data_IF_709176855117
#
_entry.id   IF_709176855117
#
_cell.length_a   1.000
_cell.length_b   1.000
_cell.length_c   1.000
_cell.angle_alpha   90.00
_cell.angle_beta   90.00
_cell.angle_gamma   90.00
#
_symmetry.space_group_name_H-M   'P 1'
#
loop_
_entity.id
_entity.type
_entity.pdbx_description
1 polymer ?
#
# COMPACT_ATOMS: atom_id res chain seq x y z
N UNK A 1 -44.53 -29.18 -43.15
CA UNK A 1 -43.34 -28.25 -42.71
C UNK A 1 -43.21 -27.49 -41.02
N UNK A 2 -44.00 -28.48 -40.06
CA UNK A 2 -44.06 -27.73 -38.60
C UNK A 2 -43.05 -29.09 -37.62
N UNK A 3 -42.84 -30.18 -38.24
CA UNK A 3 -41.64 -31.10 -37.31
C UNK A 3 -40.42 -30.54 -37.79
N UNK A 4 -40.04 -30.31 -38.77
CA UNK A 4 -38.56 -30.01 -38.88
C UNK A 4 -37.76 -28.70 -38.23
N UNK A 5 -38.82 -27.96 -38.39
CA UNK A 5 -38.64 -26.81 -37.27
C UNK A 5 -38.78 -26.43 -35.44
N UNK A 6 -39.29 -27.56 -34.91
CA UNK A 6 -39.02 -27.94 -33.80
C UNK A 6 -38.06 -29.15 -33.67
N UNK A 7 -37.56 -29.83 -34.62
CA UNK A 7 -36.05 -30.36 -34.76
C UNK A 7 -34.79 -29.64 -34.41
N UNK A 8 -34.84 -28.19 -35.18
CA UNK A 8 -33.84 -27.54 -35.56
C UNK A 8 -33.65 -26.73 -34.20
N UNK A 9 -35.28 -26.47 -33.84
CA UNK A 9 -34.87 -25.62 -32.41
C UNK A 9 -34.30 -26.30 -30.75
N UNK A 10 -34.84 -27.68 -31.25
CA UNK A 10 -34.20 -28.89 -30.14
C UNK A 10 -32.52 -28.51 -30.17
N UNK A 11 -32.53 -28.88 -31.34
CA UNK A 11 -30.67 -29.30 -31.55
C UNK A 11 -30.02 -28.01 -31.62
N UNK A 12 -30.25 -26.81 -31.30
CA UNK A 12 -29.55 -25.65 -31.17
C UNK A 12 -29.60 -25.14 -29.78
N UNK A 13 -30.84 -25.49 -29.18
CA UNK A 13 -30.83 -25.43 -27.65
C UNK A 13 -29.98 -26.14 -26.78
N UNK A 14 -29.64 -27.96 -27.45
CA UNK A 14 -29.03 -28.89 -27.36
C UNK A 14 -27.11 -28.27 -27.03
N UNK A 15 -27.45 -27.48 -28.63
CA UNK A 15 -25.53 -26.99 -28.86
C UNK A 15 -25.70 -25.58 -27.81
N UNK A 16 -26.82 -24.95 -27.42
CA UNK A 16 -26.58 -23.82 -26.69
C UNK A 16 -26.45 -24.20 -24.70
N UNK A 17 -26.90 -25.27 -24.17
CA UNK A 17 -26.34 -25.87 -23.24
C UNK A 17 -25.40 -26.76 -23.05
N UNK A 18 -24.76 -27.34 -24.37
CA UNK A 18 -23.69 -28.06 -23.91
C UNK A 18 -22.24 -26.89 -23.84
N UNK A 19 -22.57 -25.75 -24.94
CA UNK A 19 -21.87 -24.66 -24.98
C UNK A 19 -21.30 -24.29 -23.43
N UNK A 20 -22.63 -23.89 -23.16
CA UNK A 20 -22.88 -22.96 -21.79
C UNK A 20 -22.55 -23.92 -20.99
N UNK A 21 -22.32 -25.32 -20.64
CA UNK A 21 -21.65 -25.69 -19.83
C UNK A 21 -20.52 -26.06 -20.07
N UNK A 22 -19.21 -25.56 -21.00
CA UNK A 22 -18.16 -25.88 -20.98
C UNK A 22 -17.58 -24.39 -21.56
N UNK A 23 -18.27 -23.12 -21.48
CA UNK A 23 -17.97 -21.71 -21.76
C UNK A 23 -17.79 -21.37 -19.95
N UNK A 24 -19.01 -21.57 -19.43
CA UNK A 24 -19.01 -21.51 -18.11
C UNK A 24 -18.17 -21.47 -16.68
N UNK A 25 -17.75 -22.68 -16.34
CA UNK A 25 -16.46 -23.23 -16.17
C UNK A 25 -15.35 -22.37 -16.47
N UNK A 26 -15.07 -21.75 -17.33
CA UNK A 26 -13.67 -21.83 -18.13
C UNK A 26 -14.13 -19.88 -17.73
N UNK A 27 -14.88 -19.62 -17.96
CA UNK A 27 -15.45 -17.65 -17.65
C UNK A 27 -15.28 -17.71 -16.19
N UNK A 28 -15.62 -18.37 -15.60
CA UNK A 28 -15.47 -18.70 -14.05
C UNK A 28 -14.39 -18.94 -13.36
N UNK A 29 -13.35 -19.68 -14.03
CA UNK A 29 -11.74 -20.06 -13.57
C UNK A 29 -10.84 -19.02 -13.98
N UNK A 30 -11.72 -18.62 -15.28
CA UNK A 30 -10.53 -16.98 -15.49
C UNK A 30 -11.23 -15.95 -14.76
N UNK A 31 -12.20 -15.30 -14.47
CA UNK A 31 -12.83 -14.46 -13.60
C UNK A 31 -11.39 -14.74 -11.81
N UNK A 32 -11.74 -16.00 -12.12
CA UNK A 32 -11.20 -16.44 -10.10
C UNK A 32 -9.90 -16.24 -10.37
N UNK A 33 -8.97 -16.36 -11.78
CA UNK A 33 -7.52 -16.34 -11.82
C UNK A 33 -7.79 -14.74 -11.89
N UNK A 34 -8.40 -13.48 -12.61
CA UNK A 34 -8.13 -12.40 -12.77
C UNK A 34 -8.12 -11.91 -10.86
N UNK A 35 -9.22 -12.31 -10.35
CA UNK A 35 -9.07 -11.41 -8.59
C UNK A 35 -8.25 -12.25 -8.28
N UNK A 36 -8.13 -13.66 -8.30
CA UNK A 36 -6.41 -13.99 -7.35
C UNK A 36 -5.33 -13.48 -7.69
N UNK A 37 -4.92 -13.21 -8.96
CA UNK A 37 -3.45 -12.78 -9.54
C UNK A 37 -3.84 -11.35 -9.02
N UNK A 38 -4.76 -10.15 -9.17
CA UNK A 38 -4.41 -9.38 -9.34
C UNK A 38 -4.96 -8.68 -7.49
N UNK A 39 -5.53 -9.74 -6.74
CA UNK A 39 -5.55 -9.15 -5.24
C UNK A 39 -4.86 -9.88 -4.07
N UNK A 40 -4.48 -10.37 -4.32
CA UNK A 40 -3.78 -11.31 -2.93
C UNK A 40 -1.60 -10.40 -2.36
N UNK A 41 -1.06 -10.85 -3.26
CA UNK A 41 0.27 -10.74 -3.31
C UNK A 41 0.93 -10.23 -4.39
N UNK A 42 1.89 -9.08 -4.46
CA UNK A 42 2.07 -8.25 -5.31
C UNK A 42 3.81 -8.27 -4.86
N UNK A 43 4.28 -8.36 -5.80
CA UNK A 43 5.97 -8.33 -5.98
C UNK A 43 6.33 -6.70 -6.48
N UNK A 44 7.47 -6.05 -5.91
CA UNK A 44 7.89 -4.81 -6.43
C UNK A 44 8.91 -4.36 -5.82
N UNK A 45 9.30 -3.54 -6.89
CA UNK A 45 10.85 -3.13 -6.57
C UNK A 45 10.69 -1.50 -6.02
N UNK A 46 11.52 -1.26 -4.91
CA UNK A 46 11.43 0.11 -4.36
C UNK A 46 12.18 1.14 -4.76
N UNK A 47 11.76 2.03 -5.45
CA UNK A 47 12.07 3.40 -6.13
C UNK A 47 12.30 4.54 -4.79
N UNK A 48 13.56 5.18 -4.94
CA UNK A 48 13.98 6.60 -3.91
C UNK A 48 13.71 6.32 -2.56
N UNK A 49 13.88 7.66 -1.85
CA UNK A 49 14.46 7.80 -0.62
C UNK A 49 13.79 7.89 0.62
N UNK A 50 12.45 7.89 0.13
CA UNK A 50 11.36 8.45 1.16
C UNK A 50 11.33 7.70 2.42
N UNK A 51 11.43 6.46 1.91
CA UNK A 51 11.30 5.28 3.20
C UNK A 51 12.82 4.78 3.70
N UNK A 52 13.53 5.53 3.70
CA UNK A 52 15.03 5.60 4.10
C UNK A 52 14.83 5.62 5.95
N UNK A 53 15.43 4.74 6.64
CA UNK A 53 16.58 3.90 6.52
C UNK A 53 15.69 2.36 6.34
N UNK A 54 14.30 2.51 6.51
CA UNK A 54 13.35 0.83 6.61
C UNK A 54 13.31 0.30 5.17
N UNK A 55 13.40 1.27 4.21
CA UNK A 55 13.42 0.85 2.25
C UNK A 55 13.75 1.57 1.78
N UNK A 56 14.91 1.22 0.96
CA UNK A 56 15.99 1.60 0.32
C UNK A 56 15.53 1.20 -0.85
N UNK A 57 16.21 2.40 -1.81
CA UNK A 57 15.75 2.06 -3.31
C UNK A 57 17.17 0.89 -3.69
N UNK A 58 16.66 -0.51 -4.43
CA UNK A 58 17.37 -1.84 -4.43
C UNK A 58 16.23 -2.87 -3.80
N UNK A 59 16.06 -2.22 -2.93
CA UNK A 59 14.90 -2.93 -2.04
C UNK A 59 13.95 -3.72 -2.52
N UNK A 60 13.17 -5.07 -2.96
CA UNK A 60 12.27 -5.93 -3.40
C UNK A 60 11.75 -6.53 -2.56
N UNK A 61 10.51 -6.18 -2.74
CA UNK A 61 9.54 -6.40 -1.45
C UNK A 61 7.65 -7.35 -1.85
N UNK A 62 7.49 -7.85 -1.03
CA UNK A 62 6.48 -8.60 -1.28
C UNK A 62 4.89 -7.85 -0.51
N UNK A 63 3.86 -7.24 -1.16
CA UNK A 63 2.94 -6.21 -0.75
C UNK A 63 1.59 -7.03 -0.56
N UNK A 64 0.92 -7.28 0.30
CA UNK A 64 -0.53 -7.82 0.69
C UNK A 64 -1.29 -6.78 0.15
N UNK A 65 -2.28 -6.59 -0.96
CA UNK A 65 -2.85 -6.21 -1.37
C UNK A 65 -4.42 -6.61 -1.06
N UNK A 66 -4.95 -7.88 -0.36
CA UNK A 66 -5.63 -8.50 0.72
C UNK A 66 -5.94 -7.92 1.53
N UNK A 67 -5.15 -7.43 2.14
CA UNK A 67 -4.55 -6.79 3.65
C UNK A 67 -5.92 -6.24 4.42
N UNK A 68 -6.17 -4.94 3.25
CA UNK A 68 -7.58 -4.23 3.89
C UNK A 68 -8.87 -4.01 3.16
N UNK A 69 -8.82 -4.91 2.22
CA UNK A 69 -9.79 -5.28 1.24
C UNK A 69 -9.64 -5.44 -0.19
N UNK A 70 -10.93 -5.89 -1.20
CA UNK A 70 -10.76 -6.00 -2.45
C UNK A 70 -10.54 -5.06 -3.17
N UNK A 71 -9.84 -5.52 -4.09
CA UNK A 71 -9.56 -4.30 -5.52
C UNK A 71 -10.53 -4.71 -6.54
N UNK A 72 -11.49 -4.61 -7.33
CA UNK A 72 -11.88 -4.68 -8.78
C UNK A 72 -11.18 -4.98 -9.96
N UNK A 73 -11.30 -5.23 -10.69
CA UNK A 73 -9.97 -5.12 -11.95
C UNK A 73 -10.49 -3.77 -12.80
N UNK A 74 -10.13 -3.05 -13.19
CA UNK A 74 -9.80 -1.68 -13.83
C UNK A 74 -10.75 -0.70 -12.72
N UNK A 75 -10.94 -1.07 -11.35
CA UNK A 75 -11.30 0.22 -10.55
C UNK A 75 -9.80 0.84 -9.34
N UNK A 76 -9.67 1.84 -9.93
CA UNK A 76 -8.22 1.99 -9.07
C UNK A 76 -8.53 2.29 -7.61
N UNK A 77 -9.88 2.27 -7.03
CA UNK A 77 -10.26 2.42 -5.67
C UNK A 77 -10.54 0.75 -4.95
N UNK A 78 -10.09 0.87 -3.70
CA UNK A 78 -10.55 -0.19 -2.96
C UNK A 78 -12.06 -0.43 -3.07
N UNK A 79 -12.54 -1.84 -3.17
CA UNK A 79 -13.76 -1.18 -3.71
C UNK A 79 -14.61 -2.53 -2.26
N UNK A 80 -14.33 -3.13 -2.17
CA UNK A 80 -14.60 -4.03 -0.45
C UNK A 80 -14.02 -3.71 0.19
N UNK A 81 -13.99 -3.43 1.77
CA UNK A 81 -13.19 -2.40 2.99
C UNK A 81 -13.44 -3.85 4.38
N UNK A 82 -12.18 -4.36 4.44
CA UNK A 82 -12.88 -5.15 5.51
C UNK A 82 -11.99 -5.63 6.80
N UNK A 83 -10.87 -4.34 6.74
CA UNK A 83 -9.84 -4.29 7.58
C UNK A 83 -9.27 -2.33 7.47
N UNK A 84 -9.04 -2.28 8.35
CA UNK A 84 -8.44 -0.98 8.71
C UNK A 84 -7.30 -0.48 8.81
N UNK A 85 -6.46 0.18 8.15
CA UNK A 85 -4.95 0.63 8.22
C UNK A 85 -4.38 0.69 9.46
N UNK A 86 -3.44 0.17 10.45
CA UNK A 86 -2.93 0.61 12.18
C UNK A 86 -2.30 0.93 12.26
N UNK A 87 -1.72 2.05 12.78
CA UNK A 87 -1.08 3.22 12.87
C UNK A 87 0.65 2.15 12.60
N UNK A 88 1.51 2.90 12.21
CA UNK A 88 2.67 1.85 12.13
C UNK A 88 2.89 1.09 10.59
N UNK A 89 2.00 0.62 10.37
CA UNK A 89 1.56 -0.09 8.73
C UNK A 89 2.21 0.67 7.83
N UNK A 90 3.14 -0.02 7.22
CA UNK A 90 3.70 0.90 5.64
C UNK A 90 2.88 0.44 4.25
N UNK A 91 1.92 1.57 4.15
CA UNK A 91 1.29 1.06 3.15
C UNK A 91 2.00 1.06 1.54
N UNK A 92 0.65 0.65 0.74
CA UNK A 92 1.15 1.62 -0.70
C UNK A 92 -0.22 1.80 -1.16
N UNK A 93 -0.15 3.38 -1.94
CA UNK A 93 -1.33 3.79 -2.33
C UNK A 93 -1.02 4.38 -3.82
N UNK A 94 -2.09 5.19 -4.15
CA UNK A 94 -2.10 6.11 -5.57
C UNK A 94 -2.31 7.62 -4.61
N UNK A 95 -1.68 8.56 -4.60
CA UNK A 95 -1.49 9.49 -3.95
C UNK A 95 -2.46 10.91 -4.54
N UNK A 96 -3.83 11.45 -3.49
CA UNK A 96 -4.32 11.97 -3.72
C UNK A 96 -4.09 13.15 -5.47
N UNK A 97 -5.05 13.26 -6.33
CA UNK A 97 -4.95 14.25 -6.99
C UNK A 97 -4.31 13.56 -8.26
N UNK A 98 -3.66 12.27 -8.12
CA UNK A 98 -3.54 11.49 -9.57
C UNK A 98 -3.74 10.28 -9.90
N UNK A 99 -5.06 10.57 -9.23
CA UNK A 99 -5.99 9.30 -10.00
C UNK A 99 -7.02 10.41 -11.62
N UNK A 100 -5.92 9.79 -13.03
CA UNK A 100 -6.73 9.81 -14.41
C UNK A 100 -6.19 8.89 -15.27
N UNK A 101 -6.17 9.51 -16.49
CA UNK A 101 -5.65 8.54 -17.78
C UNK A 101 -4.20 8.78 -17.28
N UNK A 102 -3.40 7.87 -17.41
CA UNK A 102 -1.49 8.01 -17.59
C UNK A 102 -1.21 6.94 -16.43
N UNK A 103 0.31 7.25 -16.47
CA UNK A 103 0.88 5.96 -15.77
C UNK A 103 1.19 6.27 -13.98
N UNK A 104 -0.04 5.46 -13.09
CA UNK A 104 0.03 6.03 -11.96
C UNK A 104 0.97 5.70 -11.11
N UNK A 105 1.58 6.61 -10.63
CA UNK A 105 2.88 6.44 -9.68
C UNK A 105 2.23 5.45 -8.41
N UNK A 106 3.14 4.73 -7.93
CA UNK A 106 2.98 3.91 -7.11
C UNK A 106 3.70 4.29 -5.32
N UNK A 107 3.21 5.14 -4.29
CA UNK A 107 3.82 5.67 -3.35
C UNK A 107 3.46 4.67 -2.04
N UNK A 108 4.74 5.09 -1.38
CA UNK A 108 4.83 4.01 -0.40
C UNK A 108 5.16 5.02 1.28
N UNK A 109 4.42 4.72 1.85
CA UNK A 109 4.70 5.76 3.18
C UNK A 109 3.93 4.44 4.50
N UNK A 110 4.75 5.36 5.64
CA UNK A 110 4.20 4.63 7.19
C UNK A 110 3.06 5.46 7.70
N UNK A 111 1.73 4.68 8.06
CA UNK A 111 0.89 5.36 8.28
C UNK A 111 0.94 5.47 9.84
N UNK A 112 1.10 7.12 10.31
CA UNK A 112 1.44 7.18 11.20
C UNK A 112 0.32 7.96 12.63
N UNK A 113 -1.28 8.08 11.84
CA UNK A 113 -2.42 8.42 12.77
C UNK A 113 -2.95 7.86 12.25
N UNK A 114 -4.48 7.55 12.40
CA UNK A 114 -5.74 6.96 11.80
C UNK A 114 -6.99 7.57 12.18
N UNK A 115 -8.20 6.98 11.27
CA UNK A 115 -9.38 8.42 11.65
C UNK A 115 -9.49 8.88 13.08
N UNK A 116 -10.17 9.83 12.95
CA UNK A 116 -10.42 10.75 14.44
C UNK A 116 -9.12 10.84 15.14
N UNK A 117 -7.67 10.25 14.99
CA UNK A 117 -6.56 11.12 15.31
C UNK A 117 -6.12 12.53 15.11
N UNK A 118 -5.47 13.07 16.40
CA UNK A 118 -4.60 14.61 15.90
C UNK A 118 -3.55 14.25 15.84
N UNK A 119 -2.88 14.47 14.58
CA UNK A 119 -1.92 14.56 14.30
C UNK A 119 -0.79 16.14 14.01
N UNK A 120 0.55 16.15 14.62
CA UNK A 120 1.25 17.36 14.78
C UNK A 120 2.53 17.45 14.80
N UNK A 121 3.38 17.97 13.99
CA UNK A 121 4.62 18.12 14.06
C UNK A 121 5.21 19.34 14.54
N UNK A 122 6.09 19.39 16.11
CA UNK A 122 6.55 20.48 16.36
C UNK A 122 8.33 20.73 16.71
N UNK A 123 9.11 21.36 16.14
CA UNK A 123 10.62 20.93 16.25
C UNK A 123 11.06 19.06 15.71
N UNK A 124 9.95 18.91 14.60
CA UNK A 124 10.97 17.60 14.29
C UNK A 124 10.35 16.22 15.05
N UNK A 125 9.70 16.33 16.23
CA UNK A 125 8.75 15.77 16.75
C UNK A 125 7.23 15.86 16.90
N UNK A 126 7.06 14.26 16.63
CA UNK A 126 5.58 13.76 16.15
C UNK A 126 4.76 13.56 17.23
N UNK A 127 3.89 14.28 16.75
CA UNK A 127 2.69 13.87 18.28
C UNK A 127 1.52 13.41 17.98
N UNK A 128 0.99 12.30 18.61
CA UNK A 128 -0.56 11.98 18.20
C UNK A 128 -1.33 12.30 19.11
N UNK A 129 -2.70 12.46 19.23
CA UNK A 129 -3.52 12.98 20.52
C UNK A 129 -2.99 14.24 21.22
N UNK A 130 -2.05 15.19 20.96
CA UNK A 130 -1.08 15.75 21.71
C UNK A 130 0.12 14.97 22.62
N UNK A 131 0.21 13.68 22.41
CA UNK A 131 1.09 12.29 23.19
C UNK A 131 2.46 12.63 22.37
N UNK A 132 3.51 12.62 22.81
CA UNK A 132 4.52 12.86 22.04
C UNK A 132 5.07 11.39 21.94
N UNK A 133 5.39 11.15 20.35
CA UNK A 133 5.92 9.79 19.97
C UNK A 133 6.92 9.65 20.25
N UNK A 134 7.54 9.03 21.22
CA UNK A 134 8.69 8.70 21.84
C UNK A 134 9.81 8.39 20.69
N UNK A 135 11.52 9.19 21.31
CA UNK A 135 11.99 9.13 19.95
C UNK A 135 13.47 9.46 20.50
N UNK A 136 14.43 8.45 20.04
CA UNK A 136 15.77 8.27 20.60
C UNK A 136 16.61 8.06 19.18
N UNK A 137 17.58 8.87 19.62
CA UNK A 137 18.75 8.95 18.70
C UNK A 137 19.44 7.73 18.78
N UNK A 138 19.94 6.75 17.74
CA UNK A 138 20.80 5.92 17.56
C UNK A 138 21.95 6.13 17.83
N UNK A 139 22.84 5.14 18.66
CA UNK A 139 24.19 5.37 18.63
C UNK A 139 25.03 5.60 17.58
N UNK A 140 26.02 6.21 16.84
CA UNK A 140 26.85 5.70 16.06
C UNK A 140 26.14 6.12 14.89
N UNK A 141 25.20 6.31 14.72
CA UNK A 141 23.96 6.95 13.26
C UNK A 141 23.76 7.79 13.68
N UNK A 142 24.28 9.02 12.20
CA UNK A 142 23.83 10.13 12.19
C UNK A 142 22.48 10.54 11.74
N UNK A 143 21.58 11.20 12.63
CA UNK A 143 20.42 11.71 12.21
C UNK A 143 19.46 10.37 12.51
N UNK A 144 19.89 9.24 11.99
CA UNK A 144 18.75 8.13 12.62
C UNK A 144 18.23 7.84 13.72
N UNK A 145 16.65 7.74 14.18
CA UNK A 145 15.83 7.86 15.65
C UNK A 145 15.09 6.35 15.42
N UNK A 146 15.12 5.78 16.63
CA UNK A 146 14.21 5.21 16.63
C UNK A 146 12.83 5.71 16.97
N UNK A 147 11.57 5.93 16.61
CA UNK A 147 10.59 5.89 16.77
C UNK A 147 9.51 4.61 17.29
N UNK A 148 8.92 4.62 18.99
CA UNK A 148 7.57 4.01 18.88
C UNK A 148 6.35 4.69 18.72
N UNK A 149 5.91 3.77 17.83
CA UNK A 149 4.23 4.32 17.23
C UNK A 149 3.31 3.29 18.35
N UNK A 150 2.46 3.56 19.31
CA UNK A 150 1.65 2.21 19.64
C UNK A 150 2.97 1.24 20.72
N UNK A 151 2.72 0.21 19.74
CA UNK A 151 3.66 -1.64 20.05
C UNK A 151 4.82 -1.45 19.26
N UNK A 152 4.83 -0.57 17.83
CA UNK A 152 5.89 -0.89 17.00
C UNK A 152 6.79 -0.06 17.09
N UNK A 153 8.10 -0.16 17.00
CA UNK A 153 9.52 0.35 16.69
C UNK A 153 9.78 0.46 15.42
N UNK A 154 10.15 1.66 15.34
CA UNK A 154 10.83 1.74 13.28
C UNK A 154 11.69 2.73 13.61
N UNK A 155 12.95 2.70 12.46
CA UNK A 155 14.27 3.94 12.44
C UNK A 155 13.54 5.02 11.22
N UNK A 156 13.74 5.89 11.75
CA UNK A 156 13.38 7.13 11.11
C UNK A 156 14.78 7.94 10.56
N UNK A 157 14.73 8.72 9.19
CA UNK A 157 15.65 9.65 9.24
C UNK A 157 15.06 10.93 9.75
N UNK A 158 15.88 11.91 10.90
CA UNK A 158 15.56 13.36 10.98
C UNK A 158 16.89 13.81 11.03
N UNK A 159 16.97 14.82 9.73
CA UNK A 159 18.29 16.13 9.62
C UNK A 159 18.02 17.68 9.55
N UNK A 160 16.52 17.77 9.86
CA UNK A 160 15.85 18.97 9.87
C UNK A 160 15.47 19.18 11.14
N UNK A 161 16.14 19.87 12.32
CA UNK A 161 15.77 19.28 13.61
C UNK A 161 14.46 21.16 13.78
N UNK A 162 13.96 21.53 12.74
CA UNK A 162 13.35 22.55 12.46
C UNK A 162 11.51 22.35 11.67
N UNK A 163 10.87 21.04 11.58
CA UNK A 163 10.05 20.55 10.87
C UNK A 163 8.85 20.81 11.50
N UNK A 164 7.81 21.84 10.76
CA UNK A 164 6.82 21.63 11.48
C UNK A 164 5.76 21.34 10.57
N UNK A 165 4.54 20.85 10.94
CA UNK A 165 3.59 20.34 10.68
C UNK A 165 1.85 21.22 11.14
N UNK A 166 1.64 22.18 10.92
CA UNK A 166 0.01 22.52 11.67
C UNK A 166 -0.42 21.35 12.17
N UNK A 167 -1.18 21.15 13.16
CA UNK A 167 -2.09 19.94 13.77
C UNK A 167 -3.07 20.21 12.71
N UNK A 168 -3.55 18.76 12.87
CA UNK A 168 -4.91 18.11 11.90
C UNK A 168 -5.79 17.19 12.65
N UNK A 169 -6.95 17.03 12.34
CA UNK A 169 -7.32 15.81 12.87
C UNK A 169 -7.86 14.95 11.24
N UNK A 170 -7.20 13.43 11.39
CA UNK A 170 -7.84 12.66 10.24
C UNK A 170 -8.86 12.61 10.30
N UNK A 171 -9.89 12.61 8.92
CA UNK A 171 -11.06 12.56 8.68
C UNK A 171 -11.43 11.57 8.92
N UNK A 172 -12.97 10.88 9.36
CA UNK A 172 -13.34 9.30 8.56
C UNK A 172 -12.80 8.64 7.28
N UNK A 173 -12.56 7.13 7.08
CA UNK A 173 -11.98 7.31 6.16
C UNK A 173 -10.89 7.22 5.40
N UNK A 174 -9.96 8.08 6.44
CA UNK A 174 -8.44 8.31 5.82
C UNK A 174 -7.41 8.26 6.87
N UNK A 175 -6.34 8.08 6.10
CA UNK A 175 -4.80 8.23 7.03
C UNK A 175 -4.17 9.00 6.69
N UNK A 176 -3.11 9.57 7.99
CA UNK A 176 -2.26 10.25 7.70
C UNK A 176 -0.69 9.84 7.71
N UNK A 177 -0.63 9.66 6.28
CA UNK A 177 0.83 9.11 6.05
C UNK A 177 2.24 9.73 5.95
N UNK A 178 3.53 9.40 6.52
CA UNK A 178 4.64 10.04 5.99
C UNK A 178 5.61 9.05 5.74
N UNK A 179 6.82 9.49 5.37
CA UNK A 179 7.52 8.86 5.12
C UNK A 179 8.64 8.92 6.31
N UNK A 180 9.55 7.76 5.99
CA UNK A 180 10.99 7.04 7.31
C UNK A 180 11.96 8.54 7.29
N UNK A 181 12.02 8.55 6.32
CA UNK A 181 12.90 9.66 5.78
C UNK A 181 12.31 10.82 5.98
N UNK A 182 11.85 11.85 7.05
CA UNK A 182 11.20 12.38 7.67
C UNK A 182 11.89 13.86 6.78
N UNK A 183 12.60 14.24 6.26
CA UNK A 183 13.18 15.11 5.84
C UNK A 183 12.85 15.22 4.17
N UNK A 184 13.00 14.18 3.41
CA UNK A 184 12.89 14.06 1.94
C UNK A 184 11.67 12.70 1.43
N UNK A 185 10.29 13.34 2.09
CA UNK A 185 9.06 12.82 1.25
C UNK A 185 8.47 13.60 1.16
N UNK A 186 7.19 13.57 0.01
CA UNK A 186 6.22 14.33 -0.42
C UNK A 186 4.85 13.65 0.03
N UNK A 187 4.67 13.47 1.04
CA UNK A 187 3.93 12.72 1.87
C UNK A 187 2.85 13.58 2.21
N UNK A 188 1.84 12.97 3.43
CA UNK A 188 0.57 13.79 3.49
C UNK A 188 0.95 15.49 4.28
N UNK A 189 1.71 15.77 4.83
CA UNK A 189 2.38 17.06 5.24
C UNK A 189 2.34 17.63 4.19
N UNK A 190 2.23 17.49 2.84
CA UNK A 190 2.05 17.95 1.42
C UNK A 190 0.64 18.24 0.98
N UNK A 191 -0.03 17.62 1.05
CA UNK A 191 -1.60 16.98 0.55
C UNK A 191 -2.40 16.40 0.85
N UNK A 192 -2.38 16.60 2.28
CA UNK A 192 -3.08 16.46 3.06
C UNK A 192 -3.61 14.52 3.40
N UNK A 193 -4.74 14.15 4.01
CA UNK A 193 -4.77 12.85 4.81
C UNK A 193 -5.10 12.36 3.02
N UNK A 194 -4.73 10.83 3.25
CA UNK A 194 -4.80 9.65 2.13
C UNK A 194 -6.36 9.46 2.81
N UNK A 195 -6.98 9.11 1.40
CA UNK A 195 -8.19 8.26 1.88
C UNK A 195 -8.00 6.49 1.97
N UNK A 196 -8.55 6.03 2.49
CA UNK A 196 -8.20 4.95 2.61
C UNK A 196 -8.83 3.86 1.57
N UNK A 197 -9.50 4.06 0.34
CA UNK A 197 -9.76 3.37 -0.86
C UNK A 197 -8.52 3.59 -1.74
N UNK A 198 -7.48 4.77 -1.45
CA UNK A 198 -6.56 4.94 -2.43
C UNK A 198 -5.49 3.63 -2.22
N UNK A 199 -5.64 3.28 -0.91
CA UNK A 199 -4.75 2.01 -0.48
C UNK A 199 -4.93 0.71 -1.11
N UNK A 200 -3.42 0.20 -2.15
CA UNK A 200 -2.95 -0.91 -2.80
C UNK A 200 -2.63 -2.43 -1.78
N UNK A 201 -1.99 -1.97 -0.84
CA UNK A 201 -1.62 -3.18 -0.09
C UNK A 201 -0.43 -2.32 1.47
N UNK A 202 -0.06 -3.44 1.97
CA UNK A 202 0.36 -3.74 3.06
C UNK A 202 1.91 -4.17 2.84
N UNK A 203 2.91 -3.02 2.79
CA UNK A 203 4.15 -4.18 2.67
C UNK A 203 4.44 -4.98 3.76
N UNK A 204 4.76 -6.10 3.60
CA UNK A 204 4.71 -6.75 4.49
C UNK A 204 6.75 -7.79 4.49
N UNK A 205 7.21 -8.21 3.73
CA UNK A 205 8.51 -8.53 3.66
C UNK A 205 9.82 -7.45 2.57
N UNK A 206 11.11 -7.58 2.93
CA UNK A 206 12.26 -7.52 1.91
C UNK A 206 12.42 -8.86 1.44
N UNK A 207 12.41 -9.08 0.21
CA UNK A 207 12.89 -10.61 0.05
C UNK A 207 14.25 -10.80 -0.78
N UNK A 208 14.26 -9.66 -1.76
CA UNK A 208 15.57 -9.42 -1.96
C UNK A 208 15.92 -7.82 -2.20
N UNK A 209 17.64 -7.50 -1.84
CA UNK A 209 18.06 -6.47 -2.10
C UNK A 209 19.10 -6.24 -2.99
N UNK A 210 19.36 -5.70 -3.62
CA UNK A 210 20.88 -5.29 -4.08
C UNK A 210 21.26 -3.56 -4.08
N UNK A 211 23.04 -3.69 -3.75
CA UNK A 211 23.45 -2.50 -3.57
C UNK A 211 23.69 -1.83 -4.96
N UNK A 212 23.08 -0.49 -4.48
CA UNK A 212 23.14 0.79 -5.91
C UNK A 212 24.48 0.64 -6.25
N UNK A 213 25.23 0.30 -5.76
CA UNK A 213 26.88 0.82 -6.21
C UNK A 213 27.17 -0.92 -6.96
N UNK A 214 26.52 -1.62 -6.90
CA UNK A 214 27.58 -2.98 -7.79
C UNK A 214 26.57 -4.15 -7.25
N UNK A 215 27.26 -5.10 -8.18
CA UNK A 215 26.14 -6.26 -8.16
C UNK A 215 25.66 -7.55 -6.85
N UNK A 216 26.49 -6.58 -5.67
CA UNK A 216 26.16 -7.33 -4.54
C UNK A 216 24.76 -7.53 -4.12
N UNK A 217 24.42 -8.63 -3.24
CA UNK A 217 22.99 -8.68 -2.60
C UNK A 217 23.19 -8.33 -1.27
N UNK A 218 22.30 -7.61 -0.47
CA UNK A 218 22.52 -7.21 0.68
C UNK A 218 21.09 -8.41 1.55
N UNK A 219 21.84 -9.25 2.34
CA UNK A 219 21.44 -10.25 2.59
C UNK A 219 20.87 -9.87 4.05
N UNK A 220 21.40 -8.39 5.01
CA UNK A 220 20.89 -8.33 6.06
C UNK A 220 19.71 -7.44 6.12
N UNK A 221 19.16 -7.41 5.11
CA UNK A 221 18.01 -6.24 4.85
C UNK A 221 16.70 -7.10 4.58
N UNK A 222 16.82 -8.53 4.24
CA UNK A 222 15.75 -9.30 4.13
C UNK A 222 15.32 -10.03 5.63
N UNK A 223 13.90 -9.73 5.22
CA UNK A 223 13.20 -9.80 6.36
C UNK A 223 11.83 -8.60 6.32
N UNK A 224 10.55 -8.81 8.04
CA UNK A 224 9.64 -7.79 7.83
C UNK A 224 9.93 -6.70 7.84
N UNK A 225 9.58 -6.35 6.86
CA UNK A 225 9.33 -4.55 6.88
C UNK A 225 8.23 -3.90 8.35
N UNK A 226 8.85 -3.74 9.19
CA UNK A 226 8.25 -3.06 10.47
C UNK A 226 8.20 -1.26 10.36
#
# INVERSE_FOLDING_TARGET
MIENSRNAKSVFLKIKRNAAQIINPILTALVLVMVLKGSVVEATHIFGSSMQPTLVDGDYIFINKFKYGLHLPFVDKMTLLWSQPKRGDVITFIPPGMSGEGKKEIYIKRVVAVPGDKVEIVRSKLYINGHLVESSRLENKDFIYQELLGDKEYEVTKKNPFSYFRSMVVPKGHVFAIGDNRDNSYDSRSWGPLPIENIKGKAMVIYFSKSITGAMINLKRIGGVL
#
